data_IF_738702330924
#
_entry.id   IF_738702330924
#
_cell.length_a   1.000
_cell.length_b   1.000
_cell.length_c   1.000
_cell.angle_alpha   90.00
_cell.angle_beta   90.00
_cell.angle_gamma   90.00
#
_symmetry.space_group_name_H-M   'P 1'
#
loop_
_entity.id
_entity.type
_entity.pdbx_description
1 polymer ?
#
# COMPACT_ATOMS: atom_id res chain seq x y z
N UNK A 1 -6.56 6.82 -18.78
CA UNK A 1 -6.43 7.86 -18.91
C UNK A 1 -6.62 8.02 -20.45
N UNK A 2 -6.88 6.95 -21.64
CA UNK A 2 -7.61 7.01 -22.61
C UNK A 2 -9.15 8.29 -22.00
N UNK A 3 -9.30 6.96 -21.41
CA UNK A 3 -11.27 7.63 -21.12
C UNK A 3 -10.83 9.33 -21.10
N UNK A 4 -9.91 10.00 -19.78
CA UNK A 4 -10.09 11.27 -19.67
C UNK A 4 -9.42 12.48 -20.71
N UNK A 5 -8.73 11.61 -21.87
CA UNK A 5 -8.30 12.49 -22.84
C UNK A 5 -9.72 12.47 -24.15
N UNK A 6 -10.18 11.62 -23.71
CA UNK A 6 -11.70 11.50 -24.54
C UNK A 6 -12.60 12.54 -24.14
N UNK A 7 -13.19 12.78 -22.63
CA UNK A 7 -13.80 13.57 -22.01
C UNK A 7 -13.36 14.88 -22.03
N UNK A 8 -12.26 15.06 -22.09
CA UNK A 8 -11.56 16.47 -22.16
C UNK A 8 -11.84 17.28 -23.72
N UNK A 9 -11.63 16.08 -24.63
CA UNK A 9 -11.76 16.90 -25.91
C UNK A 9 -12.79 16.67 -26.56
N UNK A 10 -13.95 15.92 -25.77
CA UNK A 10 -15.67 16.36 -25.83
C UNK A 10 -16.06 16.90 -25.06
N UNK A 11 -15.37 17.63 -23.89
CA UNK A 11 -16.15 19.11 -23.18
C UNK A 11 -15.71 20.13 -23.94
N UNK A 12 -14.51 20.14 -24.85
CA UNK A 12 -13.71 21.02 -25.36
C UNK A 12 -14.57 21.34 -26.93
N UNK A 13 -15.10 20.10 -27.19
CA UNK A 13 -16.02 20.21 -28.66
C UNK A 13 -17.21 20.42 -28.23
N UNK A 14 -17.90 20.60 -27.39
CA UNK A 14 -19.39 21.03 -26.83
C UNK A 14 -19.45 22.61 -26.20
N UNK A 15 -18.09 23.11 -26.02
CA UNK A 15 -17.86 24.32 -25.25
C UNK A 15 -18.44 23.98 -24.10
N UNK A 16 -18.30 22.84 -23.34
CA UNK A 16 -18.97 22.79 -22.02
C UNK A 16 -17.95 22.60 -20.64
N UNK A 17 -18.36 22.93 -19.81
CA UNK A 17 -17.66 23.76 -18.60
C UNK A 17 -17.97 22.34 -17.73
N UNK A 18 -16.63 21.78 -16.96
CA UNK A 18 -16.47 20.82 -16.07
C UNK A 18 -17.18 22.00 -14.50
N UNK A 19 -18.07 21.55 -14.56
CA UNK A 19 -19.24 21.78 -13.28
C UNK A 19 -19.89 20.73 -12.65
N UNK A 20 -19.25 19.91 -12.17
CA UNK A 20 -19.70 18.80 -11.50
C UNK A 20 -20.88 18.44 -11.78
N UNK A 21 -21.70 18.14 -13.14
CA UNK A 21 -23.00 18.07 -13.29
C UNK A 21 -22.99 16.30 -14.05
N UNK A 22 -23.82 15.33 -14.14
CA UNK A 22 -24.09 14.74 -14.81
C UNK A 22 -23.98 14.73 -16.54
N UNK A 23 -22.96 14.23 -17.07
CA UNK A 23 -23.23 14.35 -18.46
C UNK A 23 -23.79 13.27 -19.79
N UNK A 24 -24.63 13.28 -19.77
CA UNK A 24 -25.70 11.97 -20.53
C UNK A 24 -24.77 11.42 -21.12
N UNK A 25 -24.18 12.00 -22.09
CA UNK A 25 -23.53 10.96 -23.09
C UNK A 25 -22.16 10.25 -22.74
N UNK A 26 -22.08 10.51 -21.73
CA UNK A 26 -20.37 10.05 -20.99
C UNK A 26 -20.79 8.71 -20.01
N UNK A 27 -22.52 8.69 -19.15
CA UNK A 27 -22.90 7.82 -18.76
C UNK A 27 -22.45 6.75 -19.03
N UNK A 28 -22.56 5.92 -20.64
CA UNK A 28 -22.34 4.63 -20.80
C UNK A 28 -20.69 4.14 -20.64
N UNK A 29 -20.07 4.92 -20.35
CA UNK A 29 -18.50 4.87 -19.48
C UNK A 29 -18.47 4.88 -18.67
N UNK A 30 -19.13 5.26 -17.61
CA UNK A 30 -19.60 4.85 -16.04
C UNK A 30 -19.58 3.34 -15.54
N UNK A 31 -19.25 2.36 -16.23
CA UNK A 31 -19.11 1.06 -16.06
C UNK A 31 -17.22 0.25 -15.35
N UNK A 32 -17.68 -0.63 -15.21
CA UNK A 32 -16.10 -1.61 -15.13
C UNK A 32 -15.65 -1.27 -15.96
N UNK A 33 -14.20 -1.14 -15.74
CA UNK A 33 -12.96 -1.04 -17.02
C UNK A 33 -12.85 -2.02 -17.67
N UNK A 34 -12.91 -3.14 -17.64
CA UNK A 34 -12.99 -4.05 -18.10
C UNK A 34 -13.84 -4.43 -19.54
N UNK A 35 -14.69 -3.62 -18.94
CA UNK A 35 -15.97 -3.31 -20.28
C UNK A 35 -16.00 -2.28 -21.34
N UNK A 36 -15.30 -1.52 -20.76
CA UNK A 36 -14.80 0.03 -21.10
C UNK A 36 -13.57 -0.39 -22.12
N UNK A 37 -14.26 -0.80 -23.89
CA UNK A 37 -13.42 -0.98 -25.01
C UNK A 37 -12.61 0.43 -25.19
N UNK A 38 -11.43 0.37 -25.77
CA UNK A 38 -10.99 1.80 -26.70
C UNK A 38 -11.40 2.00 -28.06
N UNK A 39 -12.04 0.95 -28.45
CA UNK A 39 -13.22 0.83 -29.79
C UNK A 39 -14.46 1.47 -29.23
N UNK A 40 -14.97 1.69 -28.52
CA UNK A 40 -16.45 2.09 -27.86
C UNK A 40 -15.66 3.62 -27.62
N UNK A 41 -14.84 4.07 -26.93
CA UNK A 41 -14.51 5.37 -26.89
C UNK A 41 -13.73 5.76 -28.11
N UNK A 42 -13.01 5.07 -29.03
CA UNK A 42 -13.21 5.69 -30.43
C UNK A 42 -14.47 6.05 -31.28
N UNK A 43 -14.78 4.64 -31.00
CA UNK A 43 -16.19 5.24 -31.64
C UNK A 43 -17.58 6.57 -31.42
N UNK A 44 -17.44 6.77 -30.14
CA UNK A 44 -17.81 7.99 -29.63
C UNK A 44 -17.39 8.80 -29.71
N UNK A 45 -16.14 9.09 -30.29
CA UNK A 45 -15.55 10.28 -29.91
C UNK A 45 -15.16 11.04 -31.53
N UNK A 46 -15.26 9.81 -32.52
CA UNK A 46 -15.10 10.01 -33.83
C UNK A 46 -15.56 11.39 -34.45
N UNK A 47 -17.04 11.43 -34.14
CA UNK A 47 -17.75 12.74 -34.65
C UNK A 47 -17.29 13.53 -34.22
N UNK A 48 -16.58 14.03 -33.15
CA UNK A 48 -15.82 14.90 -32.63
C UNK A 48 -14.55 15.63 -32.39
N UNK A 49 -14.22 14.68 -33.96
CA UNK A 49 -12.85 15.15 -34.19
C UNK A 49 -11.95 14.42 -34.28
N UNK A 50 -11.65 13.72 -33.33
CA UNK A 50 -9.88 12.79 -32.91
C UNK A 50 -10.98 11.67 -33.15
N UNK A 51 -9.68 11.00 -33.98
CA UNK A 51 -9.35 10.18 -34.53
C UNK A 51 -8.49 8.96 -34.21
N UNK A 52 -7.58 9.39 -33.57
CA UNK A 52 -6.53 8.54 -32.70
C UNK A 52 -6.60 9.06 -31.08
N UNK A 53 -7.03 7.61 -30.51
CA UNK A 53 -7.30 8.28 -28.82
C UNK A 53 -5.89 7.26 -27.89
N UNK A 54 -4.53 7.41 -28.85
CA UNK A 54 -3.38 6.03 -28.63
C UNK A 54 -2.95 7.49 -27.81
N UNK A 55 -2.53 7.35 -26.57
CA UNK A 55 -1.65 7.92 -25.49
C UNK A 55 -0.15 8.82 -25.86
N UNK A 56 0.51 7.85 -27.00
CA UNK A 56 1.88 7.94 -27.05
C UNK A 56 2.12 9.31 -28.84
N UNK A 57 0.67 9.23 -29.32
CA UNK A 57 0.55 10.48 -30.21
C UNK A 57 0.97 11.72 -29.44
N UNK A 58 1.58 12.41 -30.40
CA UNK A 58 2.61 13.60 -30.17
C UNK A 58 1.25 14.98 -30.42
N UNK A 59 0.12 14.54 -31.15
CA UNK A 59 -0.97 15.15 -30.90
C UNK A 59 -1.21 15.62 -29.09
N UNK A 60 -1.70 14.04 -28.79
CA UNK A 60 -2.52 13.73 -27.73
C UNK A 60 -1.96 14.19 -26.63
N UNK A 61 0.01 13.77 -26.53
CA UNK A 61 0.81 14.02 -25.58
C UNK A 61 0.59 15.14 -24.87
N UNK A 62 0.52 16.69 -25.40
CA UNK A 62 0.10 17.58 -24.92
C UNK A 62 -0.78 17.75 -24.38
N UNK A 63 -1.77 17.41 -24.47
CA UNK A 63 -2.99 17.25 -23.64
C UNK A 63 -3.03 16.31 -22.81
N UNK A 64 -2.32 15.39 -22.70
CA UNK A 64 -1.86 14.32 -21.52
C UNK A 64 -1.13 15.35 -20.51
N UNK A 65 -0.82 15.90 -20.87
CA UNK A 65 0.95 16.63 -19.99
C UNK A 65 0.00 17.97 -18.89
N UNK A 66 -1.46 18.61 -19.61
CA UNK A 66 -1.77 19.10 -19.36
C UNK A 66 -2.70 18.47 -18.19
N UNK A 67 -3.97 17.46 -18.68
CA UNK A 67 -4.57 16.85 -17.72
C UNK A 67 -3.58 16.07 -16.25
N UNK A 68 -2.49 15.83 -16.46
CA UNK A 68 -1.32 15.37 -15.29
C UNK A 68 -0.74 16.61 -14.64
N UNK A 69 -0.87 17.66 -15.39
CA UNK A 69 -0.37 19.00 -14.10
C UNK A 69 1.45 18.51 -14.60
N UNK A 70 1.68 18.41 -15.68
CA UNK A 70 3.01 18.14 -15.38
C UNK A 70 3.76 18.57 -16.46
N UNK A 71 5.30 19.11 -16.09
CA UNK A 71 5.72 19.67 -17.61
C UNK A 71 6.51 18.98 -19.02
N UNK A 72 6.40 19.84 -19.85
CA UNK A 72 6.72 19.64 -21.05
C UNK A 72 8.22 18.18 -20.92
N UNK A 73 9.30 18.42 -19.90
CA UNK A 73 10.59 17.83 -19.36
C UNK A 73 10.09 16.01 -19.28
N UNK A 74 9.24 15.79 -18.49
CA UNK A 74 8.03 14.68 -18.24
C UNK A 74 8.31 14.13 -19.78
N UNK A 75 7.79 14.52 -21.14
CA UNK A 75 7.15 14.03 -22.36
C UNK A 75 8.11 12.62 -22.75
N UNK A 76 9.10 12.54 -22.52
CA UNK A 76 9.73 11.36 -23.07
C UNK A 76 9.70 10.21 -21.99
N UNK A 77 9.87 10.32 -20.71
CA UNK A 77 9.29 9.66 -19.48
C UNK A 77 7.85 8.99 -19.87
N UNK A 78 7.18 9.87 -19.93
CA UNK A 78 5.71 9.37 -20.03
C UNK A 78 5.17 8.57 -20.94
N UNK A 79 5.93 8.83 -22.58
CA UNK A 79 5.77 7.69 -23.45
C UNK A 79 6.44 6.02 -23.11
N UNK A 80 7.70 6.82 -22.65
CA UNK A 80 8.25 5.38 -21.91
C UNK A 80 7.22 4.12 -21.17
N UNK A 81 6.55 5.39 -20.23
CA UNK A 81 5.52 4.71 -19.63
C UNK A 81 4.17 4.12 -20.12
N UNK A 82 3.72 4.64 -21.02
CA UNK A 82 2.63 4.25 -21.83
C UNK A 82 3.39 2.73 -22.65
N UNK A 83 3.99 2.92 -23.40
CA UNK A 83 4.41 1.56 -24.35
C UNK A 83 5.16 0.65 -23.11
N UNK A 84 5.67 0.64 -21.84
CA UNK A 84 6.66 0.01 -21.62
C UNK A 84 5.63 -0.72 -20.11
N UNK A 85 5.04 0.24 -19.80
CA UNK A 85 4.24 0.40 -18.07
C UNK A 85 5.05 0.85 -17.02
N UNK A 86 4.66 1.12 -15.49
CA UNK A 86 5.08 1.58 -14.55
C UNK A 86 6.08 0.20 -14.02
N UNK A 87 7.26 0.22 -13.86
CA UNK A 87 8.07 -0.74 -13.24
C UNK A 87 7.24 -1.32 -11.67
N UNK A 88 6.76 -2.40 -11.24
CA UNK A 88 5.79 -2.43 -9.85
C UNK A 88 6.62 -3.60 -9.60
N UNK A 89 5.96 -3.83 -8.31
CA UNK A 89 6.77 -5.25 -7.29
C UNK A 89 5.06 -5.49 -6.72
N UNK A 90 4.70 -6.61 -6.60
CA UNK A 90 3.90 -6.97 -5.86
C UNK A 90 3.89 -8.36 -4.93
N UNK A 91 3.37 -7.48 -3.73
CA UNK A 91 3.35 -8.72 -2.43
C UNK A 91 2.02 -9.11 -2.62
N UNK A 92 1.80 -10.48 -1.89
CA UNK A 92 0.70 -10.97 -1.64
C UNK A 92 0.30 -11.83 -0.16
N UNK A 93 1.53 -11.25 0.60
CA UNK A 93 1.82 -12.00 1.69
C UNK A 93 1.92 -13.73 1.79
N UNK A 94 2.31 -13.89 0.75
CA UNK A 94 2.92 -15.77 1.07
C UNK A 94 4.91 -15.83 0.89
N UNK A 95 5.50 -14.71 0.77
CA UNK A 95 7.18 -15.21 0.83
C UNK A 95 7.14 -14.34 1.72
N UNK A 96 7.20 -13.87 3.11
CA UNK A 96 7.42 -13.18 3.49
C UNK A 96 9.14 -12.48 3.63
N UNK A 97 10.11 -13.56 3.48
CA UNK A 97 11.39 -13.45 3.42
C UNK A 97 11.78 -12.28 2.19
N UNK A 98 11.41 -12.80 1.18
CA UNK A 98 11.70 -12.19 -0.17
C UNK A 98 10.71 -10.84 -0.33
N UNK A 99 9.46 -10.99 0.14
CA UNK A 99 8.59 -9.82 0.54
C UNK A 99 9.26 -9.02 1.38
N UNK A 100 9.46 -9.36 2.15
CA UNK A 100 10.75 -7.81 3.51
C UNK A 100 12.22 -7.36 2.55
N UNK A 101 12.87 -7.82 1.81
CA UNK A 101 14.11 -7.18 0.89
C UNK A 101 13.02 -6.50 -0.16
N UNK A 102 11.59 -6.53 -0.81
CA UNK A 102 10.89 -6.08 -1.61
C UNK A 102 10.18 -4.49 -1.31
N UNK A 103 10.13 -5.00 0.42
CA UNK A 103 9.70 -3.65 1.30
C UNK A 103 10.76 -2.71 1.98
N UNK A 104 11.92 -3.50 1.93
CA UNK A 104 13.13 -2.53 2.07
C UNK A 104 13.21 -1.45 1.17
N UNK A 105 13.34 -1.93 0.03
CA UNK A 105 13.45 -1.09 -1.40
C UNK A 105 12.76 -0.14 -1.72
N UNK A 106 11.37 -0.42 -1.30
CA UNK A 106 10.25 0.24 -1.52
C UNK A 106 10.26 1.83 -1.69
N UNK A 107 11.42 2.52 -0.56
CA UNK A 107 11.24 3.85 -0.21
C UNK A 107 12.31 4.29 -1.70
N UNK A 108 12.84 3.81 -2.23
CA UNK A 108 14.23 4.25 -3.47
C UNK A 108 13.54 5.23 -4.58
N UNK A 109 14.42 6.08 -5.42
CA UNK A 109 13.80 6.74 -6.24
C UNK A 109 12.78 6.27 -6.93
N UNK A 110 11.68 6.42 -7.54
CA UNK A 110 10.88 5.42 -8.95
C UNK A 110 9.97 4.17 -8.68
N UNK A 111 10.80 3.85 -7.33
CA UNK A 111 10.08 2.30 -7.05
C UNK A 111 8.51 2.87 -6.82
N UNK A 112 7.66 1.43 -6.93
CA UNK A 112 6.19 1.74 -6.86
C UNK A 112 5.78 -0.15 -6.38
N UNK A 113 5.58 0.04 -5.20
CA UNK A 113 5.30 -1.08 -4.92
C UNK A 113 3.58 -1.57 -4.38
N UNK A 114 3.05 -2.82 -4.55
CA UNK A 114 1.82 -2.82 -4.53
C UNK A 114 1.60 -4.00 -3.61
N UNK A 115 1.05 -3.80 -2.66
CA UNK A 115 0.86 -4.62 -1.19
C UNK A 115 -0.63 -5.12 -1.06
N UNK A 116 -0.98 -6.16 -1.16
CA UNK A 116 -2.54 -6.92 -0.69
C UNK A 116 -2.45 -7.00 0.75
N UNK A 117 -3.65 -6.00 1.45
CA UNK A 117 -3.85 -6.27 2.66
C UNK A 117 -2.48 -5.76 3.57
N UNK A 118 -1.57 -6.89 4.45
CA UNK A 118 -0.54 -6.72 4.97
C UNK A 118 0.53 -7.24 4.93
N UNK A 119 0.33 -7.35 3.68
CA UNK A 119 1.59 -7.93 3.10
C UNK A 119 3.29 -6.77 3.41
N UNK A 120 4.31 -7.33 3.91
CA UNK A 120 5.37 -6.23 3.94
C UNK A 120 5.01 -5.41 5.69
N UNK A 121 4.52 -6.23 6.24
CA UNK A 121 4.00 -6.23 7.83
C UNK A 121 5.54 -6.35 8.46
N UNK A 122 5.96 -5.38 9.43
CA UNK A 122 7.36 -5.67 10.35
C UNK A 122 8.26 -5.20 9.90
N UNK A 123 8.73 -4.32 8.16
CA UNK A 123 9.82 -3.67 7.86
C UNK A 123 9.15 -2.47 7.61
N UNK A 124 10.58 -1.66 7.26
CA UNK A 124 10.57 -0.13 7.85
C UNK A 124 11.19 -0.15 6.32
N UNK A 125 10.01 1.43 5.60
CA UNK A 125 10.54 1.64 4.71
C UNK A 125 11.39 2.78 4.61
N UNK A 126 12.86 3.00 4.79
CA UNK A 126 13.52 3.90 4.50
C UNK A 126 13.61 4.66 3.22
N UNK A 127 13.02 6.14 3.63
CA UNK A 127 13.69 6.97 2.15
C UNK A 127 14.81 6.75 1.46
N UNK A 128 15.06 6.64 0.14
CA UNK A 128 16.40 6.14 -0.68
C UNK A 128 16.70 4.47 -1.01
N UNK A 129 16.03 3.72 0.21
CA UNK A 129 15.75 2.26 -0.22
C UNK A 129 16.75 1.61 0.78
N UNK A 130 17.00 0.53 0.51
CA UNK A 130 18.28 -0.25 1.00
C UNK A 130 19.57 -0.54 0.17
N UNK A 131 20.18 0.01 0.38
CA UNK A 131 21.71 -0.63 -0.18
C UNK A 131 22.63 -1.78 0.11
N UNK A 132 22.74 -2.37 -1.54
CA UNK A 132 23.10 -4.13 -1.12
C UNK A 132 24.37 -3.95 -0.29
N UNK A 133 24.34 -5.63 0.18
CA UNK A 133 25.62 -5.93 1.48
C UNK A 133 26.80 -5.60 0.60
N UNK A 134 26.63 -6.16 -0.79
CA UNK A 134 27.77 -6.27 -1.58
C UNK A 134 28.91 -4.49 -1.89
N UNK A 135 27.63 -3.64 -1.95
CA UNK A 135 27.98 -2.38 -2.08
C UNK A 135 28.73 -1.62 -0.64
N UNK A 136 28.22 -1.84 0.36
CA UNK A 136 29.02 -1.16 1.23
C UNK A 136 30.24 -2.53 1.93
N UNK A 137 30.21 -3.44 1.51
CA UNK A 137 31.39 -4.42 1.09
C UNK A 137 32.38 -3.73 0.91
N UNK A 138 32.47 -3.30 -0.08
CA UNK A 138 33.42 -2.75 -1.64
C UNK A 138 33.63 -1.18 -1.13
N UNK A 139 32.63 -0.42 -0.24
CA UNK A 139 32.98 1.17 0.18
C UNK A 139 34.02 0.79 1.72
N UNK A 140 33.67 -0.29 2.54
CA UNK A 140 34.82 -0.81 3.50
C UNK A 140 36.04 -0.97 3.09
N UNK A 141 36.45 -2.13 2.33
CA UNK A 141 37.35 -1.99 1.43
C UNK A 141 38.39 -1.01 0.70
N UNK A 142 37.54 -0.13 0.73
CA UNK A 142 38.40 1.43 -0.62
C UNK A 142 38.75 1.88 0.74
N UNK A 143 37.85 2.24 2.27
CA UNK A 143 37.88 2.88 2.99
C UNK A 143 39.61 2.14 3.90
N UNK A 144 38.98 1.00 4.22
CA UNK A 144 40.30 0.31 4.80
C UNK A 144 41.82 0.62 4.08
N UNK A 145 41.61 0.62 3.00
CA UNK A 145 42.89 0.88 1.74
C UNK A 145 43.57 1.72 1.69
N UNK A 146 42.61 3.27 2.04
CA UNK A 146 42.51 4.70 2.55
C UNK A 146 43.22 4.77 3.79
N UNK A 147 43.62 3.80 4.86
CA UNK A 147 44.10 3.90 6.14
C UNK A 147 42.89 4.36 7.45
N UNK A 148 41.93 4.12 7.13
CA UNK A 148 40.75 4.45 8.01
C UNK A 148 40.57 2.76 8.80
N UNK A 149 41.01 3.06 10.14
CA UNK A 149 40.87 1.45 11.40
C UNK A 149 39.83 0.77 10.89
N UNK A 150 38.77 1.57 11.17
CA UNK A 150 37.28 0.79 11.27
C UNK A 150 36.01 0.94 10.60
N UNK A 151 36.17 0.84 9.62
CA UNK A 151 35.31 1.18 8.28
C UNK A 151 33.94 0.41 8.70
N UNK A 152 33.95 -0.55 10.02
CA UNK A 152 32.76 -1.46 9.82
C UNK A 152 31.96 -0.43 10.66
N UNK A 153 32.43 0.13 11.76
CA UNK A 153 31.84 0.89 12.87
C UNK A 153 31.52 2.16 12.36
N UNK A 154 31.66 2.66 10.85
CA UNK A 154 31.27 3.91 10.54
C UNK A 154 29.89 4.22 10.37
N UNK A 155 29.15 5.31 10.34
CA UNK A 155 28.01 5.50 10.17
C UNK A 155 28.16 5.81 8.54
N UNK A 156 26.41 5.48 7.47
CA UNK A 156 26.49 5.97 6.80
C UNK A 156 27.70 7.48 5.96
N UNK A 157 26.62 8.06 6.49
CA UNK A 157 27.37 9.31 6.43
C UNK A 157 28.65 9.69 6.45
N UNK A 158 29.56 9.15 7.78
CA UNK A 158 30.74 9.12 7.64
C UNK A 158 31.41 8.49 6.99
N UNK A 159 31.27 7.48 6.11
CA UNK A 159 31.31 6.97 4.70
C UNK A 159 31.04 7.89 3.61
N UNK A 160 30.35 8.24 3.60
CA UNK A 160 29.89 9.15 2.42
C UNK A 160 31.16 10.47 2.19
N UNK A 161 31.32 11.03 3.75
CA UNK A 161 32.28 12.25 4.39
C UNK A 161 33.80 12.04 3.88
N UNK A 162 33.86 10.81 4.19
CA UNK A 162 35.10 10.10 3.85
C UNK A 162 35.39 9.75 1.86
N UNK A 163 34.46 9.24 1.65
CA UNK A 163 34.76 9.11 -0.05
C UNK A 163 34.60 10.39 -0.85
N UNK A 164 34.03 11.12 -0.17
CA UNK A 164 33.92 12.69 -0.94
C UNK A 164 35.23 13.55 -0.79
N UNK A 165 36.05 13.31 0.47
CA UNK A 165 37.48 13.80 0.24
C UNK A 165 38.31 13.11 -0.33
N UNK A 166 38.08 11.59 -1.13
CA UNK A 166 39.37 10.85 -1.74
C UNK A 166 39.07 11.34 -2.91
N UNK A 167 40.11 11.10 -3.65
CA UNK A 167 40.13 11.27 -5.41
C UNK A 167 39.87 10.37 -6.52
N UNK A 168 38.91 10.45 -6.82
CA UNK A 168 38.13 9.24 -7.67
C UNK A 168 39.29 8.28 -8.75
N UNK A 169 40.42 8.17 -8.64
CA UNK A 169 41.60 7.14 -8.83
C UNK A 169 41.67 6.85 -7.73
N UNK A 170 41.54 6.83 -6.29
CA UNK A 170 41.89 5.57 -5.47
C UNK A 170 40.33 5.00 -5.35
N UNK A 171 39.75 5.48 -5.99
CA UNK A 171 38.83 3.76 -6.24
C UNK A 171 39.33 2.25 -6.54
N UNK A 172 39.83 2.37 -7.75
CA UNK A 172 40.48 1.37 -8.74
C UNK A 172 39.12 0.61 -9.51
N UNK A 173 38.97 -0.89 -8.66
CA UNK A 173 38.33 -1.98 -9.49
C UNK A 173 36.62 -1.44 -8.57
N UNK A 174 36.17 -0.73 -7.98
CA UNK A 174 35.15 -0.76 -7.25
C UNK A 174 34.20 0.62 -7.32
N UNK A 175 35.12 1.43 -8.09
CA UNK A 175 34.28 2.55 -8.60
C UNK A 175 33.07 2.71 -9.00
N UNK A 176 31.89 1.63 -9.67
CA UNK A 176 30.91 1.51 -9.68
C UNK A 176 30.38 1.23 -8.79
N UNK A 177 30.32 0.84 -7.79
CA UNK A 177 29.74 0.54 -6.23
C UNK A 177 29.83 1.99 -5.48
N UNK A 178 31.05 2.66 -5.56
CA UNK A 178 31.11 3.99 -4.64
C UNK A 178 30.25 4.87 -5.35
N UNK A 179 30.38 4.90 -6.84
CA UNK A 179 28.92 5.47 -7.63
C UNK A 179 27.49 5.60 -7.26
N UNK A 180 27.33 4.46 -7.07
CA UNK A 180 26.07 3.63 -6.62
C UNK A 180 25.71 4.07 -5.08
N UNK A 181 26.83 3.86 -4.12
CA UNK A 181 26.58 4.55 -2.93
C UNK A 181 26.39 6.01 -3.03
N UNK A 182 27.36 6.36 -3.30
CA UNK A 182 27.03 7.98 -3.71
C UNK A 182 25.76 8.51 -4.20
N UNK A 183 25.16 8.23 -5.31
CA UNK A 183 23.93 7.86 -5.79
C UNK A 183 22.71 8.05 -5.25
N UNK A 184 22.93 6.72 -3.86
CA UNK A 184 21.83 6.52 -3.24
C UNK A 184 21.38 7.66 -2.17
N UNK A 185 22.38 8.79 -1.83
CA UNK A 185 22.21 9.72 -1.32
C UNK A 185 21.64 10.57 -2.34
N UNK A 186 21.87 11.22 -2.92
CA UNK A 186 21.31 11.98 -4.08
C UNK A 186 19.92 11.33 -4.46
N UNK A 187 19.74 10.30 -4.61
CA UNK A 187 18.35 9.61 -4.61
C UNK A 187 17.37 9.93 -3.50
N UNK A 188 18.40 9.22 -2.40
CA UNK A 188 17.79 9.77 -0.81
C UNK A 188 17.05 11.27 -0.43
N UNK A 189 18.16 12.45 -1.05
CA UNK A 189 17.41 13.63 -0.83
C UNK A 189 16.30 13.86 -1.83
N UNK A 190 16.45 13.41 -3.35
CA UNK A 190 15.50 13.93 -4.01
C UNK A 190 14.04 13.38 -3.90
N UNK A 191 14.30 11.94 -3.16
CA UNK A 191 12.85 11.48 -2.52
C UNK A 191 12.38 12.19 -1.65
N UNK A 192 13.19 12.89 -0.90
CA UNK A 192 12.76 14.22 0.58
C UNK A 192 12.66 15.34 -0.33
N UNK A 193 12.95 15.60 -1.48
CA UNK A 193 12.42 17.00 -1.80
C UNK A 193 10.96 16.69 -2.43
N UNK A 194 10.90 15.62 -3.38
CA UNK A 194 9.73 15.24 -3.55
C UNK A 194 8.13 15.06 -2.47
N UNK A 195 8.91 15.35 -1.76
CA UNK A 195 7.94 14.88 -0.77
C UNK A 195 7.60 13.38 0.05
N UNK A 196 8.73 12.86 -0.34
CA UNK A 196 8.87 11.57 0.69
C UNK A 196 7.81 9.84 0.49
N UNK A 197 7.55 9.20 0.92
CA UNK A 197 7.25 8.44 0.60
C UNK A 197 5.70 8.62 0.41
N UNK A 198 4.58 8.39 -1.24
CA UNK A 198 3.65 8.07 -0.86
C UNK A 198 2.63 7.35 -0.25
N UNK A 199 1.71 6.68 0.34
CA UNK A 199 1.08 5.81 0.54
C UNK A 199 -0.77 5.99 -0.13
N UNK A 200 -0.85 4.89 -1.15
CA UNK A 200 -2.16 4.92 -1.50
C UNK A 200 -3.14 3.75 -0.59
N UNK A 201 -4.55 3.68 -0.32
CA UNK A 201 -5.00 2.71 0.20
C UNK A 201 -6.21 2.90 -1.29
N UNK A 202 -6.47 1.80 -1.76
CA UNK A 202 -7.37 1.48 -2.51
C UNK A 202 -8.54 0.72 -2.19
N UNK A 203 -8.68 0.90 -0.64
CA UNK A 203 -10.08 0.89 -0.20
C UNK A 203 -9.62 0.85 1.76
N UNK A 204 -11.11 0.89 1.94
CA UNK A 204 -11.12 0.86 3.86
C UNK A 204 -10.88 -0.02 4.33
N UNK A 205 -10.65 -0.49 5.24
CA UNK A 205 -9.91 -2.17 5.32
C UNK A 205 -11.21 -1.73 7.00
N UNK A 206 -11.89 -3.29 7.18
CA UNK A 206 -12.75 -2.90 8.49
C UNK A 206 -12.62 -2.38 9.49
N UNK A 207 -11.65 -2.22 10.10
CA UNK A 207 -11.20 -1.66 11.07
C UNK A 207 -10.20 -0.45 10.79
N UNK A 208 -9.93 0.69 11.35
CA UNK A 208 -9.90 2.03 11.17
C UNK A 208 -8.34 1.70 11.78
N UNK A 209 -7.43 0.98 12.38
CA UNK A 209 -6.51 0.82 13.42
C UNK A 209 -5.63 0.37 12.05
N UNK A 210 -6.20 -0.51 11.26
CA UNK A 210 -5.46 -1.32 10.35
C UNK A 210 -4.82 -0.23 8.96
N UNK A 211 -5.94 0.70 8.55
CA UNK A 211 -5.76 1.66 7.57
C UNK A 211 -4.59 2.70 8.21
N UNK A 212 -4.67 3.29 9.12
CA UNK A 212 -3.95 4.13 10.31
C UNK A 212 -2.15 3.38 10.21
N UNK A 213 -2.11 2.12 10.17
CA UNK A 213 -0.67 1.35 9.95
C UNK A 213 -0.17 1.33 8.91
N UNK A 214 -1.44 1.40 7.64
CA UNK A 214 -1.09 1.73 6.10
C UNK A 214 -0.66 3.26 6.08
N UNK A 215 -0.96 4.08 6.62
CA UNK A 215 -0.70 5.60 6.87
C UNK A 215 0.59 5.76 7.37
N UNK A 216 0.80 4.77 8.79
CA UNK A 216 1.96 4.91 9.19
C UNK A 216 3.29 4.21 8.70
N UNK A 217 3.06 3.75 7.21
CA UNK A 217 4.33 3.50 6.63
C UNK A 217 5.16 5.03 6.01
N UNK A 218 4.53 5.83 6.02
CA UNK A 218 5.09 7.26 5.43
C UNK A 218 5.62 8.15 6.15
N UNK A 219 5.88 9.16 6.18
CA UNK A 219 6.24 9.96 7.44
C UNK A 219 7.27 9.22 8.66
N UNK A 220 7.78 8.06 8.29
CA UNK A 220 8.59 8.06 9.58
C UNK A 220 9.67 8.58 9.61
N UNK A 221 10.54 8.44 11.23
CA UNK A 221 11.47 9.31 12.13
C UNK A 221 11.37 11.16 11.40
N UNK A 222 10.32 11.89 11.37
CA UNK A 222 9.71 13.05 10.97
C UNK A 222 10.46 13.25 9.27
N UNK A 223 10.57 12.42 8.67
CA UNK A 223 10.91 12.26 6.54
C UNK A 223 9.37 13.29 6.27
N UNK A 224 9.54 13.61 5.36
CA UNK A 224 8.63 13.59 4.29
C UNK A 224 7.79 12.70 3.94
N UNK A 225 6.37 12.80 3.96
CA UNK A 225 5.41 11.84 3.67
C UNK A 225 4.00 12.34 3.48
N UNK A 226 2.95 11.26 2.71
CA UNK A 226 2.02 12.08 1.85
C UNK A 226 1.11 10.78 2.41
N UNK A 227 -0.32 10.27 2.70
CA UNK A 227 -1.10 9.58 2.11
C UNK A 227 -2.45 10.02 1.75
N UNK A 228 -2.87 9.04 0.65
CA UNK A 228 -4.38 9.24 0.38
C UNK A 228 -4.90 7.98 0.35
N UNK A 229 -6.35 7.68 0.63
CA UNK A 229 -7.67 6.66 0.46
C UNK A 229 -8.21 7.32 -0.77
N UNK A 230 -8.35 6.22 -1.39
CA UNK A 230 -9.52 6.45 -2.82
C UNK A 230 -10.19 5.23 -2.31
N UNK A 231 -12.19 5.48 -2.80
CA UNK A 231 -12.89 4.91 -2.35
C UNK A 231 -14.14 4.80 -3.11
N UNK A 232 -14.91 4.03 -3.57
CA UNK A 232 -15.34 3.13 -4.28
C UNK A 232 -16.90 3.25 -3.77
N UNK A 233 -18.00 3.45 -3.65
CA UNK A 233 -19.30 2.86 -3.17
C UNK A 233 -19.39 1.63 -3.47
N UNK A 234 -18.68 1.18 -4.73
CA UNK A 234 -18.97 -0.54 -4.46
C UNK A 234 -17.96 -1.31 -3.88
N UNK A 235 -16.91 -0.93 -3.13
CA UNK A 235 -16.49 -1.56 -2.09
C UNK A 235 -17.24 -2.22 -1.32
N UNK A 236 -16.14 -3.06 -0.76
CA UNK A 236 -17.04 -3.96 0.18
C UNK A 236 -17.34 -3.60 1.25
N UNK A 237 -16.57 -2.50 2.09
CA UNK A 237 -17.26 -2.17 3.09
C UNK A 237 -18.17 -1.14 2.95
N UNK A 238 -18.64 -0.15 2.04
CA UNK A 238 -19.64 0.07 1.37
C UNK A 238 -20.91 -0.22 1.26
N UNK A 239 -20.96 -1.61 0.91
CA UNK A 239 -21.65 -2.68 0.02
C UNK A 239 -22.35 -3.43 1.17
N UNK A 240 -21.78 -3.41 2.36
CA UNK A 240 -22.21 -4.20 3.47
C UNK A 240 -23.05 -3.09 4.53
N UNK A 241 -22.55 -1.73 4.64
CA UNK A 241 -22.48 -1.05 5.50
C UNK A 241 -23.10 0.39 5.52
N UNK A 242 -22.70 1.23 4.20
CA UNK A 242 -22.83 2.37 3.89
C UNK A 242 -23.52 2.59 2.62
N UNK A 243 -23.77 1.81 1.64
CA UNK A 243 -24.19 1.73 0.15
C UNK A 243 -25.54 2.91 0.34
N UNK A 244 -26.18 2.30 1.05
CA UNK A 244 -27.91 2.89 0.45
C UNK A 244 -28.15 4.21 1.17
N UNK A 245 -27.19 4.43 2.34
CA UNK A 245 -27.30 5.96 2.91
C UNK A 245 -26.57 7.19 1.70
N UNK A 246 -25.50 6.54 2.05
CA UNK A 246 -24.17 7.22 0.66
C UNK A 246 -25.10 7.89 -0.53
N UNK A 247 -26.06 6.30 -0.94
CA UNK A 247 -26.63 6.02 -2.47
C UNK A 247 -27.75 7.19 -2.50
N UNK A 248 -28.44 7.33 -1.33
CA UNK A 248 -29.43 8.08 -1.24
C UNK A 248 -29.03 9.23 -1.25
N UNK A 249 -28.48 9.54 -0.64
CA UNK A 249 -27.63 11.18 -0.45
C UNK A 249 -27.56 11.76 -2.38
N UNK A 250 -26.99 10.62 -2.54
CA UNK A 250 -25.96 11.21 -4.14
C UNK A 250 -27.19 11.44 -5.24
N UNK A 251 -28.05 10.38 -4.74
CA UNK A 251 -29.54 10.61 -5.58
C UNK A 251 -30.76 11.66 -5.71
N UNK A 252 -30.33 12.11 -4.31
CA UNK A 252 -30.88 13.87 -3.86
C UNK A 252 -30.18 14.81 -4.25
N UNK A 253 -28.76 15.04 -4.58
CA UNK A 253 -27.76 15.62 -5.00
C UNK A 253 -27.74 15.78 -6.25
N UNK A 254 -28.22 14.91 -6.74
CA UNK A 254 -27.97 14.50 -8.40
C UNK A 254 -26.16 15.04 -9.15
N UNK A 255 -25.27 14.69 -8.03
CA UNK A 255 -23.69 14.70 -8.39
C UNK A 255 -23.81 13.71 -9.03
N UNK A 256 -22.86 14.08 -10.22
CA UNK A 256 -22.37 12.81 -11.37
C UNK A 256 -21.10 11.81 -10.94
N UNK A 257 -21.74 10.73 -10.67
CA UNK A 257 -20.49 9.69 -10.50
C UNK A 257 -19.49 9.79 -10.68
N UNK A 258 -18.97 10.00 -12.08
CA UNK A 258 -17.55 10.16 -12.38
C UNK A 258 -16.60 11.40 -11.42
N UNK A 259 -17.27 12.03 -10.60
CA UNK A 259 -16.51 12.95 -9.84
C UNK A 259 -16.13 12.66 -8.50
N UNK A 260 -14.58 12.60 -7.92
CA UNK A 260 -14.37 12.51 -6.34
C UNK A 260 -15.02 13.53 -5.59
N UNK A 261 -15.91 12.68 -4.66
CA UNK A 261 -16.90 13.37 -3.43
C UNK A 261 -15.61 14.05 -2.27
N UNK A 262 -15.10 14.99 -2.60
CA UNK A 262 -14.86 15.43 -0.91
C UNK A 262 -15.48 16.04 0.15
N UNK A 263 -16.52 15.77 0.45
CA UNK A 263 -17.92 15.87 1.38
C UNK A 263 -17.69 15.37 2.65
N UNK A 264 -17.48 16.13 3.63
CA UNK A 264 -17.25 15.90 4.79
C UNK A 264 -18.30 15.12 5.24
N UNK A 265 -19.24 15.06 4.92
CA UNK A 265 -20.46 14.28 5.55
C UNK A 265 -20.43 12.83 4.91
N UNK A 266 -19.48 13.02 4.10
CA UNK A 266 -19.05 11.50 3.57
C UNK A 266 -18.51 10.17 4.28
N UNK A 267 -17.52 11.40 4.51
CA UNK A 267 -16.71 10.70 5.58
C UNK A 267 -17.00 10.37 6.76
N UNK A 268 -17.74 10.83 7.29
CA UNK A 268 -18.13 10.84 8.53
C UNK A 268 -19.15 9.39 8.37
N UNK A 269 -19.88 9.70 8.01
CA UNK A 269 -20.76 8.17 7.35
C UNK A 269 -19.59 6.79 7.52
N UNK A 270 -18.41 7.27 6.07
CA UNK A 270 -17.68 5.57 6.25
C UNK A 270 -17.16 5.44 7.44
N UNK A 271 -16.59 6.63 8.23
CA UNK A 271 -16.17 6.25 9.74
C UNK A 271 -16.96 5.80 10.61
N UNK A 272 -18.41 6.16 10.27
CA UNK A 272 -19.33 5.52 11.09
C UNK A 272 -19.71 4.00 10.74
N UNK A 273 -19.51 3.47 9.52
CA UNK A 273 -19.31 2.42 9.08
C UNK A 273 -18.47 1.33 9.72
N UNK A 274 -17.47 1.97 9.45
CA UNK A 274 -16.32 1.45 10.03
C UNK A 274 -16.43 0.96 11.60
N UNK A 275 -16.96 1.56 12.25
CA UNK A 275 -17.36 1.50 13.83
C UNK A 275 -18.10 0.42 14.20
N UNK A 276 -18.91 0.05 13.15
CA UNK A 276 -20.31 -0.81 13.02
C UNK A 276 -19.87 -2.16 13.34
N UNK A 277 -18.65 -2.19 12.21
CA UNK A 277 -17.48 -3.73 11.80
C UNK A 277 -16.85 -3.77 12.95
N UNK A 278 -16.15 -2.88 13.38
CA UNK A 278 -15.30 -3.37 14.27
C UNK A 278 -16.24 -3.76 15.99
N UNK A 279 -17.40 -3.16 15.74
CA UNK A 279 -18.35 -3.58 16.96
C UNK A 279 -18.87 -4.89 16.70
N UNK A 280 -19.42 -5.40 15.57
CA UNK A 280 -19.63 -6.74 15.48
C UNK A 280 -18.37 -7.58 15.72
N UNK A 281 -17.55 -7.12 15.06
CA UNK A 281 -15.81 -8.46 15.11
C UNK A 281 -15.95 -8.31 16.81
N UNK A 282 -16.21 -7.20 17.31
CA UNK A 282 -16.06 -7.05 18.81
C UNK A 282 -16.33 -8.41 19.83
N UNK A 283 -17.80 -8.22 19.10
CA UNK A 283 -19.00 -9.43 19.90
C UNK A 283 -19.02 -10.90 19.52
N UNK A 284 -18.39 -11.30 18.21
CA UNK A 284 -18.03 -12.38 17.59
C UNK A 284 -16.98 -12.63 18.48
N UNK A 285 -16.07 -11.69 19.03
CA UNK A 285 -14.89 -12.21 19.54
C UNK A 285 -15.16 -12.44 21.01
N UNK A 286 -15.86 -11.92 21.90
CA UNK A 286 -16.36 -12.19 23.12
C UNK A 286 -16.93 -13.37 23.10
N UNK A 287 -17.99 -13.54 22.01
CA UNK A 287 -18.45 -14.43 22.59
C UNK A 287 -17.69 -15.67 22.36
N UNK A 288 -16.64 -16.06 21.44
CA UNK A 288 -15.90 -16.79 21.41
C UNK A 288 -15.41 -17.34 22.49
N UNK A 289 -14.23 -16.23 23.33
CA UNK A 289 -13.83 -16.09 24.34
C UNK A 289 -14.65 -16.73 25.48
N UNK A 290 -15.89 -16.02 25.76
CA UNK A 290 -17.36 -16.72 26.64
C UNK A 290 -17.18 -18.57 26.21
N UNK A 291 -17.46 -18.93 25.24
CA UNK A 291 -17.59 -19.84 24.82
C UNK A 291 -16.22 -21.39 25.47
N UNK A 292 -15.39 -20.18 24.96
CA UNK A 292 -13.39 -20.97 25.39
C UNK A 292 -13.74 -21.02 27.08
N UNK A 293 -13.79 -19.74 27.73
CA UNK A 293 -13.89 -19.88 29.21
C UNK A 293 -14.43 -21.16 29.76
N UNK A 294 -15.68 -21.43 29.28
CA UNK A 294 -16.23 -22.86 30.09
C UNK A 294 -15.45 -24.32 29.41
N UNK A 295 -14.87 -24.10 28.11
CA UNK A 295 -13.86 -25.57 27.79
C UNK A 295 -12.95 -25.47 29.00
N UNK A 296 -12.14 -24.00 28.94
CA UNK A 296 -10.82 -23.68 29.80
C UNK A 296 -10.96 -24.21 31.10
N UNK A 297 -11.74 -24.09 31.90
CA UNK A 297 -12.19 -24.70 33.29
C UNK A 297 -12.12 -25.90 33.05
N UNK A 298 -12.61 -26.74 32.20
CA UNK A 298 -13.17 -28.04 31.94
C UNK A 298 -11.23 -29.03 31.55
N UNK A 299 -10.86 -27.98 30.83
CA UNK A 299 -9.33 -28.62 30.36
C UNK A 299 -8.57 -28.44 31.47
N UNK A 300 -8.67 -27.68 32.59
CA UNK A 300 -7.77 -27.34 33.72
C UNK A 300 -8.18 -28.50 34.78
N UNK A 301 -9.05 -28.65 34.84
CA UNK A 301 -9.60 -29.61 35.64
C UNK A 301 -9.05 -30.71 35.18
N UNK A 302 -9.19 -31.51 34.03
CA UNK A 302 -8.68 -32.47 33.70
C UNK A 302 -7.20 -32.73 33.17
N UNK A 303 -6.06 -31.39 33.01
CA UNK A 303 -5.26 -31.68 32.72
C UNK A 303 -4.45 -31.51 34.14
N UNK A 304 -5.29 -30.79 35.39
CA UNK A 304 -4.83 -30.88 36.87
C UNK A 304 -4.77 -32.70 37.31
N UNK A 305 -5.94 -33.24 36.70
CA UNK A 305 -6.17 -34.63 37.32
C UNK A 305 -4.89 -35.81 36.41
N UNK A 306 -4.92 -35.24 34.61
CA UNK A 306 -4.23 -35.69 34.48
C UNK A 306 -2.33 -35.57 34.59
N UNK A 307 -1.94 -34.17 35.19
CA UNK A 307 -0.68 -34.10 35.61
C UNK A 307 -0.31 -35.13 36.95
N UNK A 308 -1.66 -34.89 38.05
CA UNK A 308 -1.26 -35.83 39.09
C UNK A 308 -1.17 -37.22 38.78
N UNK A 309 -1.82 -37.86 38.06
CA UNK A 309 -1.38 -39.11 37.41
C UNK A 309 -0.40 -39.63 36.86
N UNK A 310 0.69 -38.13 35.97
CA UNK A 310 1.54 -38.21 35.41
C UNK A 310 2.92 -38.12 36.39
N UNK A 311 2.75 -37.80 37.63
CA UNK A 311 3.46 -37.30 38.83
C UNK A 311 3.66 -37.84 39.95
N UNK A 312 2.54 -38.57 40.33
CA UNK A 312 2.82 -39.53 41.35
C UNK A 312 3.28 -40.98 40.77
N UNK A 313 3.97 -41.02 41.79
CA UNK A 313 4.78 -42.90 42.51
C UNK A 313 3.31 -43.60 42.22
N UNK A 314 2.55 -43.67 42.76
CA UNK A 314 1.67 -44.51 43.45
C UNK A 314 0.30 -43.92 43.06
N UNK A 315 -0.87 -44.27 42.56
CA UNK A 315 -2.41 -44.15 42.47
C UNK A 315 -3.24 -45.05 43.02
N UNK A 316 -3.08 -46.15 43.82
CA UNK A 316 -3.49 -47.02 44.20
C UNK A 316 -4.63 -46.41 45.47
N UNK A 317 -4.30 -45.14 45.72
CA UNK A 317 -5.13 -44.33 46.93
C UNK A 317 -6.69 -43.65 45.85
N UNK A 318 -5.94 -43.37 45.15
CA UNK A 318 -6.83 -42.51 44.01
C UNK A 318 -7.64 -43.41 43.15
N UNK A 319 -7.75 -44.45 42.94
CA UNK A 319 -7.91 -45.76 42.62
C UNK A 319 -9.07 -46.26 43.18
N UNK A 320 -8.98 -46.22 44.88
CA UNK A 320 -9.46 -46.71 45.58
C UNK A 320 -10.83 -46.17 45.80
N UNK A 321 -10.31 -44.40 46.05
CA UNK A 321 -11.45 -43.49 46.16
C UNK A 321 -12.77 -43.54 45.09
N UNK A 322 -12.15 -43.83 43.83
CA UNK A 322 -12.72 -43.82 42.60
C UNK A 322 -13.82 -45.36 42.58
N UNK A 323 -13.22 -46.07 42.83
CA UNK A 323 -14.08 -47.63 43.12
C UNK A 323 -15.36 -47.12 44.26
N UNK A 324 -14.71 -46.77 45.51
CA UNK A 324 -15.57 -46.28 46.28
C UNK A 324 -17.06 -45.40 45.63
N UNK A 325 -16.47 -44.37 45.19
CA UNK A 325 -17.70 -43.51 44.66
C UNK A 325 -18.25 -43.85 44.13
N UNK A 326 -18.06 -44.92 43.21
CA UNK A 326 -18.48 -45.66 41.76
C UNK A 326 -19.76 -46.66 42.43
N UNK A 327 -19.33 -47.28 43.42
CA UNK A 327 -20.09 -48.30 44.53
C UNK A 327 -21.28 -47.91 45.23
N UNK A 328 -21.15 -46.41 45.42
CA UNK A 328 -21.82 -45.50 46.45
C UNK A 328 -22.99 -44.85 45.55
N UNK A 329 -22.71 -44.90 44.52
CA UNK A 329 -23.42 -44.53 43.71
C UNK A 329 -24.44 -44.92 42.94
N UNK A 330 -24.63 -46.18 42.62
CA UNK A 330 -25.18 -47.33 42.21
C UNK A 330 -26.50 -47.42 43.39
#
# INVERSE_FOLDING_TARGET
>A
MQYALVRDHYLKANNLEEDGRLITDLVPFNESIDKITPDALRAFIKPHGLTNISLDDENNLGTVLTLLNLPESAKERLKKIFQGGVPHQVLNARKHTEESQIIAGAGAFGAVTIATNMAGRGVDIKLGGEIAEEVISAVNRVLSKAGYKDPFDMTLQERREALQKMDSANFGLYEAEIKHFLGYFEDMARVKELGGLHVIGSERHEARRIDNQLRGRAARQGDPGSSRFYLSMQDDLMRLFGGDQVGNLMGRLKVDDSLPLEVRLVSSIIEGSQTRVEGANFDVRKHLLEYDDVLNKQRQQIYDQRDRIFVKEDLSDDINEMLEAEVTKR
#
